data_IF_185553880068
#
_entry.id   IF_185553880068
#
_cell.length_a   1.000
_cell.length_b   1.000
_cell.length_c   1.000
_cell.angle_alpha   90.00
_cell.angle_beta   90.00
_cell.angle_gamma   90.00
#
_symmetry.space_group_name_H-M   'P 1'
#
loop_
_entity.id
_entity.type
_entity.pdbx_description
1 polymer ?
#
# COMPACT_ATOMS: atom_id res chain seq x y z
N UNK A 1 24.30 33.37 24.38
CA UNK A 1 24.27 31.61 24.59
C UNK A 1 23.07 31.21 23.85
N UNK A 2 22.93 31.41 22.57
CA UNK A 2 21.20 30.81 21.88
C UNK A 2 21.64 30.78 20.63
N UNK A 3 22.33 29.76 20.22
CA UNK A 3 22.43 29.22 18.54
C UNK A 3 21.95 27.32 19.00
N UNK A 4 20.58 27.47 19.38
CA UNK A 4 20.31 26.17 19.37
C UNK A 4 20.07 25.90 17.79
N UNK A 5 20.48 25.36 16.88
CA UNK A 5 20.64 24.61 15.58
C UNK A 5 19.24 23.97 15.88
N UNK A 6 18.41 24.91 15.26
CA UNK A 6 17.35 24.60 14.74
C UNK A 6 18.06 23.84 12.79
N UNK A 7 18.12 22.52 13.10
CA UNK A 7 18.09 21.46 11.87
C UNK A 7 16.82 21.68 11.23
N UNK A 8 16.72 22.40 10.37
CA UNK A 8 15.59 22.44 9.52
C UNK A 8 15.80 21.19 8.71
N UNK A 9 15.29 20.27 9.19
CA UNK A 9 15.19 18.73 8.22
C UNK A 9 14.16 18.82 7.14
N UNK A 10 14.49 19.82 5.82
CA UNK A 10 13.81 20.26 4.88
C UNK A 10 13.79 18.80 4.01
N UNK A 11 12.35 18.14 4.39
CA UNK A 11 12.23 17.40 3.61
C UNK A 11 11.79 17.40 2.27
N UNK A 12 12.67 16.40 1.25
CA UNK A 12 12.55 17.11 -0.56
C UNK A 12 10.86 16.78 -0.82
N UNK A 13 11.18 17.21 -2.04
CA UNK A 13 9.83 17.48 -2.71
C UNK A 13 9.78 16.08 -3.36
N UNK A 14 8.81 15.61 -3.16
CA UNK A 14 8.26 14.20 -3.60
C UNK A 14 8.63 14.12 -5.03
N UNK A 15 9.50 12.93 -5.53
CA UNK A 15 9.57 12.60 -6.95
C UNK A 15 8.59 12.08 -7.63
N UNK A 16 8.11 12.45 -9.18
CA UNK A 16 6.70 11.44 -9.82
C UNK A 16 6.65 10.08 -9.57
N UNK A 17 7.75 9.48 -9.48
CA UNK A 17 7.77 7.98 -9.66
C UNK A 17 7.79 7.69 -8.07
N UNK A 18 7.76 8.54 -6.84
CA UNK A 18 7.21 8.06 -5.67
C UNK A 18 6.07 8.18 -5.23
N UNK A 19 5.34 9.22 -5.86
CA UNK A 19 3.68 9.76 -6.20
C UNK A 19 3.14 8.46 -6.96
N UNK A 20 3.82 8.00 -7.83
CA UNK A 20 3.17 6.42 -8.41
C UNK A 20 2.71 5.75 -7.84
N UNK A 21 4.22 5.56 -7.04
CA UNK A 21 4.28 4.41 -6.30
C UNK A 21 3.71 4.26 -5.36
N UNK A 22 3.04 5.38 -3.95
CA UNK A 22 2.42 5.68 -3.47
C UNK A 22 0.86 5.57 -4.07
N UNK A 23 0.34 5.45 -5.10
CA UNK A 23 -0.82 5.64 -5.59
C UNK A 23 -0.93 4.06 -6.06
N UNK A 24 0.09 3.18 -6.70
CA UNK A 24 0.13 1.78 -6.90
C UNK A 24 -0.22 0.94 -5.82
N UNK A 25 0.47 1.50 -4.43
CA UNK A 25 0.81 0.72 -3.20
C UNK A 25 -0.85 1.37 -2.61
N UNK A 26 -1.65 2.52 -3.06
CA UNK A 26 -3.08 3.02 -2.24
C UNK A 26 -3.86 2.08 -2.85
N UNK A 27 -3.90 1.57 -4.33
CA UNK A 27 -4.52 0.82 -4.87
C UNK A 27 -4.76 -0.45 -4.46
N UNK A 28 -3.52 -0.72 -4.07
CA UNK A 28 -3.53 -2.54 -3.60
C UNK A 28 -4.19 -1.94 -2.05
N UNK A 29 -3.94 -1.61 -1.27
CA UNK A 29 -4.44 -1.38 0.19
C UNK A 29 -5.98 -0.95 -0.22
N UNK A 30 -6.35 -0.34 -1.48
CA UNK A 30 -7.84 -0.60 -2.01
C UNK A 30 -8.29 -1.65 -2.60
N UNK A 31 -7.50 -2.63 -2.36
CA UNK A 31 -8.00 -4.22 -3.22
C UNK A 31 -8.20 -4.65 -1.74
N UNK A 32 -7.19 -4.46 -0.54
CA UNK A 32 -6.61 -5.40 0.67
C UNK A 32 -6.38 -4.15 1.64
N UNK A 33 -6.93 -4.25 2.68
CA UNK A 33 -6.54 -2.86 3.16
C UNK A 33 -4.62 -2.76 4.55
N UNK A 34 -5.01 -4.36 4.92
CA UNK A 34 -3.34 -4.98 5.07
C UNK A 34 -2.30 -4.40 4.22
N UNK A 35 -2.16 -4.19 3.20
CA UNK A 35 -1.48 -4.47 2.19
C UNK A 35 -0.67 -2.69 2.47
N UNK A 36 -1.91 -2.06 2.85
CA UNK A 36 -1.14 -0.46 3.03
C UNK A 36 0.22 -0.32 3.92
N UNK A 37 -0.21 -0.90 5.23
CA UNK A 37 0.81 -0.78 6.04
C UNK A 37 2.00 -1.71 6.07
N UNK A 38 1.35 -2.84 6.12
CA UNK A 38 2.01 -4.02 5.39
C UNK A 38 3.41 -4.40 4.77
N UNK A 39 2.97 -4.15 3.24
CA UNK A 39 3.94 -4.16 2.41
C UNK A 39 5.28 -3.39 2.49
N UNK A 40 4.95 -1.84 2.79
CA UNK A 40 6.03 -0.49 3.31
C UNK A 40 6.96 -1.67 4.70
N UNK A 41 6.09 -2.76 5.16
CA UNK A 41 6.84 -2.83 6.44
C UNK A 41 7.84 -4.03 6.37
N UNK A 42 7.10 -4.94 5.06
CA UNK A 42 7.35 -6.66 5.00
C UNK A 42 8.92 -6.21 4.40
N UNK A 43 8.87 -4.79 3.37
CA UNK A 43 9.91 -4.75 2.33
C UNK A 43 11.17 -3.82 2.93
N UNK A 44 10.83 -3.30 4.29
CA UNK A 44 11.67 -2.32 5.07
C UNK A 44 12.57 -2.93 5.61
N UNK A 45 13.34 -2.02 5.99
CA UNK A 45 14.72 -2.65 7.52
C UNK A 45 14.22 -2.37 8.68
N UNK A 46 13.06 -3.34 8.80
CA UNK A 46 12.40 -3.57 9.84
C UNK A 46 12.67 -4.75 10.71
N UNK A 47 12.95 -5.29 12.23
CA UNK A 47 12.92 -6.50 12.88
C UNK A 47 12.35 -7.77 12.13
N UNK A 48 13.03 -9.05 12.13
CA UNK A 48 12.43 -9.71 11.52
C UNK A 48 10.87 -10.04 12.11
N UNK A 49 11.12 -10.00 13.35
CA UNK A 49 9.57 -10.04 14.03
C UNK A 49 8.19 -9.27 13.59
N UNK A 50 8.60 -7.91 13.56
CA UNK A 50 7.78 -7.10 13.18
C UNK A 50 7.15 -7.29 11.56
N UNK A 51 8.09 -7.84 10.55
CA UNK A 51 8.05 -8.50 9.40
C UNK A 51 7.17 -9.50 9.25
N UNK A 52 7.13 -10.87 10.02
CA UNK A 52 6.68 -11.91 10.27
C UNK A 52 5.03 -11.11 10.70
N UNK A 53 5.09 -10.59 11.83
CA UNK A 53 3.21 -10.15 12.49
C UNK A 53 2.77 -9.26 11.19
N UNK A 54 3.50 -8.35 10.42
CA UNK A 54 2.84 -7.67 9.22
C UNK A 54 2.37 -8.59 8.24
N UNK A 55 3.35 -9.73 7.82
CA UNK A 55 2.57 -10.75 6.64
C UNK A 55 2.09 -11.71 7.36
N UNK A 56 1.81 -11.96 8.60
CA UNK A 56 0.51 -12.43 9.31
C UNK A 56 -0.67 -11.87 9.29
N UNK A 57 -0.50 -10.93 9.51
CA UNK A 57 -1.95 -9.43 9.29
C UNK A 57 -2.53 -10.05 7.64
N UNK A 58 -1.48 -10.11 6.64
CA UNK A 58 -1.83 -10.04 5.19
C UNK A 58 -2.54 -11.77 5.45
N UNK A 59 -1.75 -12.46 5.68
CA UNK A 59 -2.53 -13.63 5.44
C UNK A 59 -3.95 -13.94 6.27
N UNK A 60 -4.14 -13.26 7.49
CA UNK A 60 -5.19 -13.48 8.46
C UNK A 60 -6.47 -12.45 7.35
N UNK A 61 -6.19 -11.41 6.73
CA UNK A 61 -7.51 -11.21 6.15
C UNK A 61 -7.40 -11.63 4.75
N UNK A 62 -6.58 -12.52 4.54
CA UNK A 62 -6.65 -13.82 3.14
C UNK A 62 -7.59 -14.53 3.40
N UNK A 63 -7.03 -15.34 4.46
CA UNK A 63 -8.43 -16.12 4.85
C UNK A 63 -9.76 -15.64 5.41
N UNK A 64 -9.96 -14.51 6.43
CA UNK A 64 -11.30 -13.94 6.66
C UNK A 64 -12.05 -13.71 5.41
N UNK A 65 -11.24 -13.03 4.30
CA UNK A 65 -11.79 -12.30 2.94
C UNK A 65 -12.61 -13.85 2.25
N UNK A 66 -12.59 -15.36 2.51
CA UNK A 66 -13.09 -16.35 1.86
C UNK A 66 -14.37 -17.10 3.04
N UNK A 67 -14.40 -16.21 3.92
CA UNK A 67 -15.50 -16.83 4.92
C UNK A 67 -17.02 -16.15 4.61
N UNK A 68 -17.69 -17.16 4.98
CA UNK A 68 -19.40 -16.38 4.16
C UNK A 68 -19.78 -15.46 4.74
N UNK A 69 -19.20 -14.73 5.55
CA UNK A 69 -19.80 -13.86 6.23
C UNK A 69 -18.85 -12.15 6.49
N UNK A 70 -17.73 -12.55 5.48
CA UNK A 70 -17.33 -11.34 4.66
C UNK A 70 -17.98 -9.63 4.61
N UNK A 71 -17.78 -8.79 5.53
CA UNK A 71 -18.52 -7.44 5.25
C UNK A 71 -18.77 -7.02 3.98
N UNK A 72 -19.77 -6.82 3.37
CA UNK A 72 -19.48 -5.35 2.48
C UNK A 72 -18.64 -4.57 2.22
N UNK A 73 -17.65 -4.85 1.26
CA UNK A 73 -16.72 -3.67 1.04
C UNK A 73 -17.26 -2.19 0.83
N UNK A 74 -18.00 -1.85 0.89
CA UNK A 74 -18.67 -0.26 0.35
C UNK A 74 -19.58 -0.12 1.76
N UNK A 75 -20.45 -1.45 2.15
CA UNK A 75 -21.33 -0.73 3.17
C UNK A 75 -21.43 -0.11 4.24
N UNK A 76 -19.61 -0.28 5.02
CA UNK A 76 -19.51 0.24 6.54
C UNK A 76 -18.08 0.88 7.10
N UNK A 77 -18.21 1.59 5.76
CA UNK A 77 -16.88 2.43 5.97
C UNK A 77 -15.65 2.02 5.47
N UNK A 78 -15.64 0.83 4.83
CA UNK A 78 -14.48 0.26 4.15
C UNK A 78 -13.81 1.19 3.06
N UNK A 79 -14.67 1.94 2.58
CA UNK A 79 -14.03 2.53 1.75
C UNK A 79 -12.90 3.73 2.30
N UNK A 80 -13.45 4.31 3.50
CA UNK A 80 -12.49 4.83 4.60
C UNK A 80 -11.21 4.49 5.42
N UNK A 81 -11.50 2.95 5.39
CA UNK A 81 -10.75 1.98 6.18
C UNK A 81 -8.88 1.96 4.94
N UNK A 82 -9.92 1.85 3.93
CA UNK A 82 -8.82 1.82 2.95
C UNK A 82 -8.21 2.93 2.44
N UNK A 83 -8.60 4.44 1.96
CA UNK A 83 -7.80 5.11 2.07
C UNK A 83 -7.54 5.72 2.76
N UNK A 84 -7.42 5.40 4.48
CA UNK A 84 -6.44 5.82 5.28
C UNK A 84 -5.16 4.23 4.98
N UNK A 85 -5.58 3.21 4.86
CA UNK A 85 -4.44 2.52 4.77
C UNK A 85 -3.94 2.93 3.83
N UNK A 86 -3.69 2.90 2.54
CA UNK A 86 -3.21 3.57 1.73
C UNK A 86 -2.31 4.88 2.06
N UNK A 87 -3.30 6.23 2.45
CA UNK A 87 -2.26 7.04 3.12
C UNK A 87 -1.21 6.78 4.14
N UNK A 88 -1.52 5.88 4.87
CA UNK A 88 -0.39 5.31 5.73
C UNK A 88 0.65 4.56 5.08
N UNK A 89 0.44 3.90 4.09
CA UNK A 89 1.41 2.71 3.51
C UNK A 89 2.55 3.87 2.81
N UNK A 90 1.58 5.07 1.82
CA UNK A 90 2.33 5.94 1.37
C UNK A 90 3.29 6.96 2.25
N UNK A 91 2.86 7.39 3.28
CA UNK A 91 3.79 8.01 4.13
C UNK A 91 4.76 7.46 4.19
N UNK A 92 4.68 5.91 4.79
CA UNK A 92 6.01 4.88 5.51
C UNK A 92 7.14 5.08 3.74
N UNK A 93 6.39 5.22 2.84
CA UNK A 93 7.39 5.08 1.47
C UNK A 93 7.94 6.37 1.34
N UNK A 94 7.10 7.44 1.45
CA UNK A 94 8.06 8.93 1.37
C UNK A 94 8.86 9.13 2.59
N UNK A 95 8.82 8.64 3.85
CA UNK A 95 9.92 8.46 4.65
C UNK A 95 11.21 7.20 4.57
N UNK A 96 11.09 6.15 3.76
CA UNK A 96 12.06 5.94 2.96
C UNK A 96 12.98 6.57 2.65
N UNK A 97 12.68 7.38 1.54
CA UNK A 97 12.88 8.43 0.84
C UNK A 97 13.58 10.24 1.25
N UNK A 98 12.93 9.82 2.58
CA UNK A 98 13.14 11.26 3.09
C UNK A 98 12.34 12.75 2.25
N UNK A 99 11.50 12.34 2.02
CA UNK A 99 10.44 13.37 1.18
C UNK A 99 9.04 13.61 2.00
N UNK A 100 8.64 15.17 1.48
CA UNK A 100 7.84 15.55 2.39
C UNK A 100 6.06 14.73 2.10
N UNK A 101 5.76 13.96 3.14
CA UNK A 101 4.36 12.87 2.93
C UNK A 101 2.87 13.36 2.84
N UNK A 102 3.15 14.48 2.48
CA UNK A 102 1.68 14.94 2.33
C UNK A 102 0.74 14.57 0.48
N UNK A 103 2.12 14.77 -0.65
CA UNK A 103 1.75 14.26 -1.33
C UNK A 103 1.82 12.48 -1.87
N UNK A 104 2.48 11.75 -1.57
CA UNK A 104 2.30 10.27 -1.13
C UNK A 104 1.21 9.69 -0.87
N UNK A 105 1.29 10.93 0.74
CA UNK A 105 -0.18 10.24 1.15
C UNK A 105 -1.49 10.48 0.61
N UNK A 106 -2.28 11.74 -0.32
CA UNK A 106 -2.96 12.09 -0.78
C UNK A 106 -3.25 10.82 -1.85
N UNK A 107 -1.96 10.42 -3.03
CA UNK A 107 -1.73 9.83 -3.88
C UNK A 107 -1.84 8.41 -3.51
N UNK A 108 -1.85 7.97 -1.92
CA UNK A 108 -2.09 6.68 -1.18
C UNK A 108 -4.02 6.48 -1.27
N UNK A 109 -4.19 7.65 -0.42
CA UNK A 109 -5.60 7.48 -0.26
C UNK A 109 -6.32 7.37 -1.31
N UNK A 110 -6.48 8.50 -2.94
CA UNK A 110 -7.04 8.04 -4.04
C UNK A 110 -7.00 6.61 -4.51
N UNK A 111 -5.50 6.57 -4.39
CA UNK A 111 -5.24 4.67 -4.54
C UNK A 111 -6.35 4.36 -4.22
N UNK A 112 -6.19 3.98 -2.55
CA UNK A 112 -7.24 3.24 -1.84
C UNK A 112 -8.32 3.16 -2.22
N UNK A 113 -9.37 4.50 -2.48
CA UNK A 113 -10.69 4.54 -3.22
C UNK A 113 -10.55 4.38 -4.44
N UNK A 114 -9.82 4.02 -5.06
CA UNK A 114 -10.06 3.63 -6.96
C UNK A 114 -9.65 2.04 -6.23
N UNK A 115 -9.18 1.05 -5.89
CA UNK A 115 -8.82 0.04 -5.32
C UNK A 115 -10.08 -0.34 -4.78
N UNK A 116 -10.88 0.21 -4.28
CA UNK A 116 -11.94 -0.08 -3.33
C UNK A 116 -13.09 -0.13 -4.46
N UNK A 117 -13.43 0.86 -5.53
CA UNK A 117 -14.72 0.91 -5.97
C UNK A 117 -14.24 -0.28 -7.38
N UNK A 118 -12.60 -0.52 -7.83
CA UNK A 118 -12.53 -1.54 -8.91
C UNK A 118 -12.86 -2.82 -8.20
N UNK A 119 -12.34 -2.96 -7.00
CA UNK A 119 -12.35 -4.51 -6.43
C UNK A 119 -14.13 -4.87 -6.22
N UNK A 120 -14.99 -3.80 -6.14
CA UNK A 120 -16.19 -4.09 -6.22
C UNK A 120 -16.87 -4.32 -7.93
N UNK A 121 -16.69 -3.32 -8.34
CA UNK A 121 -16.42 -3.79 -10.32
C UNK A 121 -16.58 -5.29 -10.61
N UNK A 122 -15.01 -5.64 -10.10
CA UNK A 122 -14.43 -6.28 -10.88
C UNK A 122 -15.56 -7.59 -10.24
N UNK A 123 -15.56 -7.96 -8.54
CA UNK A 123 -16.76 -8.38 -8.42
C UNK A 123 -17.88 -8.92 -8.71
N UNK A 124 -19.01 -7.84 -9.24
CA UNK A 124 -19.88 -7.50 -9.91
C UNK A 124 -20.04 -8.22 -11.18
N UNK A 125 -18.58 -7.94 -11.87
CA UNK A 125 -19.02 -8.11 -13.35
C UNK A 125 -18.60 -10.06 -13.57
N UNK A 126 -17.53 -10.41 -12.09
CA UNK A 126 -17.44 -11.63 -12.31
C UNK A 126 -18.11 -12.97 -11.82
N UNK A 127 -19.66 -12.00 -10.91
CA UNK A 127 -20.40 -12.57 -10.28
C UNK A 127 -21.47 -12.97 -12.05
N UNK A 128 -21.23 -14.74 -11.74
CA UNK A 128 -22.35 -15.52 -12.79
C UNK A 128 -21.36 -15.59 -13.78
N UNK A 129 -20.04 -15.07 -14.21
CA UNK A 129 -19.12 -15.54 -14.75
C UNK A 129 -18.17 -16.50 -14.13
N UNK A 130 -17.87 -16.07 -13.15
CA UNK A 130 -16.58 -17.47 -12.32
C UNK A 130 -17.21 -17.54 -11.27
N UNK A 131 -16.64 -18.90 -10.65
CA UNK A 131 -16.73 -19.11 -9.33
C UNK A 131 -16.40 -18.27 -8.72
N UNK A 132 -16.89 -17.74 -7.25
CA UNK A 132 -16.77 -16.52 -6.31
C UNK A 132 -15.20 -16.70 -5.66
N UNK A 133 -14.52 -17.59 -5.37
CA UNK A 133 -13.06 -17.80 -4.98
C UNK A 133 -12.51 -18.00 -6.03
N UNK A 134 -12.41 -18.33 -7.47
CA UNK A 134 -11.48 -17.91 -8.37
C UNK A 134 -11.54 -16.03 -8.66
N UNK A 135 -12.79 -15.54 -8.67
CA UNK A 135 -12.53 -14.08 -8.93
C UNK A 135 -12.24 -13.18 -7.60
N UNK A 136 -11.83 -13.85 -6.31
CA UNK A 136 -11.62 -13.43 -4.97
C UNK A 136 -9.60 -13.48 -5.20
N UNK A 137 -9.24 -15.06 -5.49
CA UNK A 137 -7.92 -15.40 -5.74
C UNK A 137 -7.28 -14.81 -7.07
N UNK A 138 -8.14 -14.12 -7.78
CA UNK A 138 -7.12 -13.51 -9.08
C UNK A 138 -7.24 -12.03 -8.88
N UNK A 139 -7.81 -11.41 -7.98
CA UNK A 139 -8.21 -10.14 -7.39
C UNK A 139 -6.92 -10.28 -6.38
N UNK A 140 -6.54 -11.45 -5.32
CA UNK A 140 -5.50 -11.26 -4.54
C UNK A 140 -4.11 -11.01 -4.79
N UNK A 141 -4.17 -12.08 -6.37
CA UNK A 141 -3.31 -11.61 -6.86
C UNK A 141 -2.29 -10.56 -7.42
N UNK A 142 -3.76 -9.66 -8.15
CA UNK A 142 -3.18 -8.17 -8.78
C UNK A 142 -3.30 -7.51 -7.49
N UNK A 143 -3.47 -7.30 -6.34
CA UNK A 143 -3.38 -6.59 -5.68
C UNK A 143 -2.13 -6.81 -4.69
N UNK A 144 -1.60 -8.10 -4.46
CA UNK A 144 0.14 -8.48 -3.91
C UNK A 144 0.79 -8.33 -4.61
N UNK A 145 0.82 -8.78 -6.27
CA UNK A 145 1.49 -7.68 -7.49
C UNK A 145 1.93 -6.45 -7.55
N UNK A 146 0.40 -5.58 -7.58
CA UNK A 146 0.81 -3.76 -7.04
C UNK A 146 1.49 -3.95 -6.06
N UNK A 147 1.25 -4.22 -5.14
CA UNK A 147 1.60 -3.49 -3.82
C UNK A 147 3.68 -4.00 -3.40
N UNK A 148 3.94 -5.38 -4.40
CA UNK A 148 5.26 -5.61 -4.60
C UNK A 148 6.28 -4.94 -5.45
N UNK A 149 5.49 -4.32 -6.52
CA UNK A 149 5.52 -3.51 -7.22
C UNK A 149 6.04 -2.21 -6.99
N UNK A 150 4.78 -1.85 -6.28
CA UNK A 150 4.87 0.07 -5.50
C UNK A 150 6.39 -0.02 -4.59
N UNK A 151 6.09 -1.57 -3.44
CA UNK A 151 7.62 -1.31 -2.66
C UNK A 151 8.95 -1.62 -3.14
N UNK A 152 8.97 -2.04 -4.29
CA UNK A 152 10.24 -2.52 -4.82
C UNK A 152 11.75 -2.03 -4.89
N UNK A 153 12.70 -2.13 -4.71
CA UNK A 153 13.74 -0.98 -5.20
C UNK A 153 13.87 -0.73 -6.63
N UNK A 154 13.14 -1.10 -7.35
CA UNK A 154 13.27 -1.10 -8.85
C UNK A 154 13.63 0.50 -9.38
N UNK A 155 12.50 1.31 -9.02
CA UNK A 155 12.69 2.37 -9.69
C UNK A 155 13.08 3.59 -8.89
N UNK A 156 14.52 3.96 -8.50
CA UNK A 156 15.31 5.09 -7.66
C UNK A 156 16.72 4.85 -7.96
N UNK A 157 17.35 4.27 -8.76
CA UNK A 157 19.00 3.88 -8.41
C UNK A 157 19.63 4.81 -9.52
N UNK A 158 20.17 6.01 -9.49
CA UNK A 158 21.17 6.54 -9.62
C UNK A 158 22.48 6.23 -9.26
N UNK A 159 23.28 6.01 -10.03
CA UNK A 159 24.51 5.71 -10.42
C UNK A 159 25.00 5.01 -8.45
N UNK A 160 25.30 3.26 -9.41
CA UNK A 160 26.34 2.62 -9.28
C UNK A 160 27.44 3.41 -9.17
N UNK A 161 28.29 3.72 -7.85
CA UNK A 161 29.39 4.50 -8.20
C UNK A 161 30.24 2.74 -7.45
N UNK A 162 30.66 2.31 -7.88
CA UNK A 162 31.44 1.01 -8.27
C UNK A 162 33.12 2.16 -7.34
N UNK A 163 33.44 2.34 -6.00
CA UNK A 163 34.96 2.42 -5.93
C UNK A 163 35.43 1.32 -4.58
N UNK A 164 36.51 0.75 -4.71
CA UNK A 164 36.70 -0.20 -4.09
C UNK A 164 36.74 0.04 -2.85
#
# INVERSE_FOLDING_TARGET
>A
MTALFRDDTRTRRPAAALVARSALLGWAAGARASLGPAAPTITGAHRPVVRAVAALGVVGELIGDKLPNAPSRLDHGGALVRATAGAIGASMLAARGRAHPVVPALAGAVGGLAGAFGGAAWRAWAAGRLPDWQAAVAEDVVALTAAAVACGARFGAPGVGQVQ
#
